data_IF_479117323699
#
_entry.id   IF_479117323699
#
_cell.length_a   1.000
_cell.length_b   1.000
_cell.length_c   1.000
_cell.angle_alpha   90.00
_cell.angle_beta   90.00
_cell.angle_gamma   90.00
#
_symmetry.space_group_name_H-M   'P 1'
#
loop_
_entity.id
_entity.type
_entity.pdbx_description
1 polymer ?
#
# COMPACT_ATOMS: atom_id res chain seq x y z
N UNK A 1 -23.40 -0.95 7.59
CA UNK A 1 -22.81 0.34 6.02
C UNK A 1 -21.97 1.50 6.61
N UNK A 2 -21.45 1.55 7.38
CA UNK A 2 -20.96 3.19 8.29
C UNK A 2 -19.65 3.40 7.43
N UNK A 3 -19.63 4.36 6.72
CA UNK A 3 -18.73 5.80 6.41
C UNK A 3 -17.78 5.64 6.41
N UNK A 4 -16.93 5.08 5.13
CA UNK A 4 -15.99 5.06 4.46
C UNK A 4 -15.37 6.30 4.82
N UNK A 5 -14.40 6.85 5.18
CA UNK A 5 -13.82 8.37 5.56
C UNK A 5 -13.57 9.11 4.35
N UNK A 6 -14.43 10.34 4.06
CA UNK A 6 -14.81 10.16 2.63
C UNK A 6 -13.51 10.90 1.81
N UNK A 7 -12.01 10.66 2.29
CA UNK A 7 -11.00 11.03 2.12
C UNK A 7 -10.58 9.55 1.03
N UNK A 8 -10.86 8.27 0.89
CA UNK A 8 -10.79 7.63 0.42
C UNK A 8 -11.70 7.59 -0.78
N UNK A 9 -12.60 8.00 -1.12
CA UNK A 9 -13.77 8.36 -2.35
C UNK A 9 -13.06 9.40 -3.18
N UNK A 10 -12.44 10.39 -2.64
CA UNK A 10 -11.65 10.88 -3.45
C UNK A 10 -10.67 10.78 -4.37
N UNK A 11 -10.72 11.21 -5.81
CA UNK A 11 -9.99 10.65 -7.00
C UNK A 11 -8.83 11.80 -6.46
N UNK A 12 -7.39 11.46 -5.54
CA UNK A 12 -6.09 12.21 -5.74
C UNK A 12 -5.89 12.31 -7.29
N UNK A 13 -5.47 13.46 -7.37
CA UNK A 13 -4.19 13.61 -8.49
C UNK A 13 -3.15 12.52 -8.44
N UNK A 14 -3.65 11.04 -9.37
CA UNK A 14 -2.32 9.81 -9.46
C UNK A 14 -1.34 10.47 -9.93
N UNK A 15 -0.15 10.61 -8.95
CA UNK A 15 0.94 10.86 -10.47
C UNK A 15 1.78 9.75 -10.37
N UNK A 16 2.22 9.10 -11.35
CA UNK A 16 3.51 7.96 -11.96
C UNK A 16 4.26 7.87 -11.21
N UNK A 17 4.56 7.06 -10.22
CA UNK A 17 6.06 7.01 -9.27
C UNK A 17 6.83 5.93 -10.47
N UNK A 18 7.96 6.08 -10.14
CA UNK A 18 8.96 4.79 -10.82
C UNK A 18 8.88 3.83 -9.47
N UNK A 19 8.77 2.08 -10.03
CA UNK A 19 9.36 1.18 -8.97
C UNK A 19 10.83 1.17 -9.16
N UNK A 20 11.35 1.36 -8.21
CA UNK A 20 12.67 0.68 -8.02
C UNK A 20 13.48 -0.44 -7.86
N UNK A 21 15.02 -0.72 -7.59
CA UNK A 21 14.96 -1.85 -7.52
C UNK A 21 14.63 -3.01 -6.50
N UNK A 22 13.84 -4.57 -6.66
CA UNK A 22 13.34 -4.95 -5.66
C UNK A 22 11.95 -4.52 -5.38
N UNK A 23 11.50 -4.02 -6.33
CA UNK A 23 9.74 -3.68 -6.30
C UNK A 23 9.28 -2.76 -5.05
N UNK A 24 10.47 -1.75 -4.78
CA UNK A 24 10.46 -0.40 -3.90
C UNK A 24 9.78 0.59 -4.61
N UNK A 25 8.80 1.71 -3.82
CA UNK A 25 8.58 3.18 -4.46
C UNK A 25 9.09 3.72 -3.29
N UNK A 26 9.87 5.16 -3.32
CA UNK A 26 10.58 5.76 -2.82
C UNK A 26 10.09 7.19 -2.81
N UNK A 27 9.04 7.50 -1.73
CA UNK A 27 8.17 8.47 -1.63
C UNK A 27 8.92 9.47 -1.36
N UNK A 28 9.77 9.47 -0.55
CA UNK A 28 11.06 10.50 -0.15
C UNK A 28 11.41 11.37 -1.69
N UNK A 29 11.72 10.67 -2.23
CA UNK A 29 12.15 11.28 -3.66
C UNK A 29 10.92 12.36 -3.60
N UNK A 30 9.76 12.39 -3.81
CA UNK A 30 9.24 13.42 -3.94
C UNK A 30 8.54 14.53 -3.50
N UNK A 31 8.16 13.58 -2.07
CA UNK A 31 7.24 14.32 -0.93
C UNK A 31 8.44 13.96 0.68
N UNK A 32 8.80 15.44 0.91
CA UNK A 32 9.00 15.64 2.54
C UNK A 32 8.10 15.42 3.55
N UNK A 33 8.46 15.87 4.26
CA UNK A 33 7.24 15.33 5.48
C UNK A 33 7.69 17.19 5.81
N UNK A 34 6.45 17.37 5.89
CA UNK A 34 5.49 18.84 5.58
C UNK A 34 4.78 18.90 6.84
N UNK A 35 4.63 19.90 8.25
CA UNK A 35 3.91 19.89 8.88
C UNK A 35 2.35 19.36 8.15
N UNK A 36 1.99 18.53 9.13
CA UNK A 36 0.61 17.95 8.84
C UNK A 36 0.54 17.09 7.82
N UNK A 37 1.62 16.79 6.52
CA UNK A 37 1.46 15.88 5.60
C UNK A 37 2.32 14.92 5.16
N UNK A 38 1.84 13.92 6.00
CA UNK A 38 3.34 12.74 6.00
C UNK A 38 2.63 11.62 5.90
N UNK A 39 1.16 11.49 4.76
CA UNK A 39 0.32 10.23 4.49
C UNK A 39 0.17 10.49 3.12
N UNK A 40 0.33 9.72 2.16
CA UNK A 40 0.25 9.58 1.09
C UNK A 40 -0.67 7.98 0.43
N UNK A 41 -1.34 8.26 -0.52
CA UNK A 41 -2.39 7.00 -0.89
C UNK A 41 -1.18 6.19 -2.76
N UNK A 42 -0.42 5.25 -1.86
CA UNK A 42 0.05 4.49 -3.08
C UNK A 42 -0.92 3.30 -4.11
N UNK A 43 -1.26 3.83 -4.84
CA UNK A 43 -2.62 3.12 -5.73
C UNK A 43 -2.12 2.45 -6.85
N UNK A 44 -2.46 1.32 -6.95
CA UNK A 44 -2.34 -0.10 -8.29
C UNK A 44 -3.97 -0.10 -8.61
N UNK A 45 -4.25 -0.51 -9.93
CA UNK A 45 -5.80 -1.06 -10.02
C UNK A 45 -4.57 -2.46 -11.04
N UNK A 46 -5.56 -3.73 -10.85
CA UNK A 46 -5.44 -5.27 -10.77
C UNK A 46 -6.11 -5.59 -11.71
N UNK A 47 -6.43 -6.07 -12.74
CA UNK A 47 -6.69 -6.66 -13.38
C UNK A 47 -6.58 -7.93 -13.53
N UNK A 48 -8.28 -8.98 -12.77
CA UNK A 48 -8.48 -10.07 -13.18
C UNK A 48 -9.08 -10.76 -13.92
N UNK A 49 -8.69 -11.90 -15.23
CA UNK A 49 -9.25 -12.56 -15.94
C UNK A 49 -10.98 -13.43 -15.12
N UNK A 50 -10.25 -13.58 -14.02
CA UNK A 50 -11.71 -14.39 -13.41
C UNK A 50 -11.91 -13.68 -11.92
N UNK A 51 -13.11 -14.45 -11.24
CA UNK A 51 -13.04 -14.21 -9.67
C UNK A 51 -12.06 -14.81 -8.96
N UNK A 52 -11.26 -14.77 -7.80
CA UNK A 52 -10.19 -15.59 -7.71
C UNK A 52 -9.56 -14.51 -6.47
N UNK A 53 -9.02 -15.60 -5.21
CA UNK A 53 -8.78 -14.66 -4.33
C UNK A 53 -6.87 -15.00 -4.35
N UNK A 54 -6.06 -13.60 -4.11
CA UNK A 54 -4.72 -13.15 -4.31
C UNK A 54 -4.50 -12.86 -3.07
N UNK A 55 -3.01 -13.71 -2.36
CA UNK A 55 -2.59 -13.03 -1.50
C UNK A 55 -1.69 -12.06 -2.04
N UNK A 56 -1.62 -10.79 -1.05
CA UNK A 56 -0.29 -9.70 -1.93
C UNK A 56 0.09 -9.60 -0.48
N UNK A 57 1.56 -9.83 -0.55
CA UNK A 57 2.60 -9.21 0.37
C UNK A 57 3.03 -7.90 0.20
N UNK A 58 3.12 -7.03 1.80
CA UNK A 58 3.73 -5.51 1.56
C UNK A 58 4.41 -5.19 2.64
N UNK A 59 5.17 -4.31 2.08
CA UNK A 59 6.18 -3.87 3.60
C UNK A 59 6.02 -2.43 3.17
N UNK A 60 6.10 -0.98 4.07
CA UNK A 60 5.98 0.29 4.24
C UNK A 60 6.26 0.88 5.51
N UNK A 61 6.94 2.24 5.58
CA UNK A 61 7.61 3.22 6.49
C UNK A 61 6.71 4.09 6.35
N UNK A 62 6.19 4.47 7.12
CA UNK A 62 6.04 3.73 8.79
C UNK A 62 4.79 3.24 9.20
N UNK A 63 3.35 3.76 9.10
CA UNK A 63 2.34 3.14 8.87
C UNK A 63 1.77 2.75 7.94
N UNK A 64 0.66 2.03 7.58
CA UNK A 64 -0.21 1.36 6.93
C UNK A 64 -1.72 1.24 6.69
N UNK A 65 -2.52 1.73 6.10
CA UNK A 65 -4.30 1.05 6.04
C UNK A 65 -3.90 0.47 4.71
N UNK A 66 -4.59 -0.42 4.74
CA UNK A 66 -4.43 -1.53 2.96
C UNK A 66 -6.21 -1.07 2.88
N UNK A 67 -6.09 -0.65 1.66
CA UNK A 67 -7.66 -0.58 1.35
C UNK A 67 -7.76 -1.15 -0.16
N UNK A 68 -8.75 -1.95 -0.15
CA UNK A 68 -8.99 -3.06 -1.51
C UNK A 68 -11.02 -2.33 -1.88
N UNK A 69 -11.08 -1.85 -2.86
CA UNK A 69 -12.23 -1.68 -3.28
C UNK A 69 -12.65 -0.17 -1.61
N UNK A 70 -12.08 0.75 -1.71
CA UNK A 70 -12.43 1.42 -0.75
C UNK A 70 -12.91 0.65 0.68
N UNK A 71 -12.82 -0.22 0.99
CA UNK A 71 -12.90 -1.42 2.13
C UNK A 71 -11.53 -1.55 3.09
N UNK A 72 -11.50 -1.25 4.03
CA UNK A 72 -10.11 -1.29 5.48
C UNK A 72 -10.16 -3.17 4.90
N UNK A 73 -8.84 -3.20 4.94
CA UNK A 73 -8.20 -4.94 5.16
C UNK A 73 -7.34 -5.14 5.75
N UNK A 74 -6.84 -3.87 6.01
CA UNK A 74 -5.48 -4.35 7.68
C UNK A 74 -5.23 -2.52 7.75
N UNK A 75 -4.68 -2.57 8.98
CA UNK A 75 -3.96 -0.96 9.77
C UNK A 75 -2.84 -2.18 10.50
N UNK A 76 -1.69 -1.42 10.57
CA UNK A 76 -0.53 -1.47 10.99
C UNK A 76 0.73 -0.49 11.20
N UNK A 77 1.61 -0.91 12.03
CA UNK A 77 2.58 0.17 12.25
C UNK A 77 3.93 -0.38 12.42
N UNK A 78 4.88 0.08 11.85
CA UNK A 78 6.80 -0.26 11.40
C UNK A 78 7.45 0.68 11.90
N UNK A 79 6.65 1.19 12.63
CA UNK A 79 7.75 2.45 13.30
C UNK A 79 8.53 1.59 14.34
N UNK A 80 9.97 2.72 14.01
CA UNK A 80 11.12 1.98 15.29
C UNK A 80 10.57 1.69 16.68
N UNK A 81 11.13 0.88 17.23
CA UNK A 81 11.04 0.67 18.77
C UNK A 81 9.62 0.34 19.34
N UNK A 82 8.30 0.16 18.24
CA UNK A 82 7.03 -0.23 18.57
C UNK A 82 6.54 -1.59 18.75
N UNK A 83 7.32 -2.50 18.20
CA UNK A 83 7.41 -4.24 19.07
C UNK A 83 7.93 -4.71 19.46
N UNK A 84 9.49 -4.01 20.03
CA UNK A 84 10.06 -4.80 20.65
C UNK A 84 11.95 -2.91 20.51
N UNK A 85 12.71 -3.46 21.57
CA UNK A 85 13.70 -2.37 21.42
C UNK A 85 14.35 -2.44 20.64
N UNK A 86 14.61 -3.61 19.82
CA UNK A 86 15.54 -3.84 18.59
C UNK A 86 14.76 -3.76 17.45
N UNK A 87 13.58 -3.66 17.27
CA UNK A 87 12.43 -3.22 16.14
C UNK A 87 13.22 -1.98 15.17
N UNK A 88 14.01 -1.95 13.91
CA UNK A 88 14.68 -1.42 13.19
C UNK A 88 13.35 -0.28 12.72
N UNK A 89 12.10 -1.57 12.18
CA UNK A 89 11.10 -0.73 11.07
C UNK A 89 11.75 -1.06 9.71
N UNK A 90 12.65 -1.90 9.68
CA UNK A 90 12.92 -2.33 7.67
C UNK A 90 11.63 -2.31 6.86
N UNK A 91 11.58 -1.73 5.80
CA UNK A 91 10.76 -2.44 5.11
C UNK A 91 11.29 -3.69 4.16
N UNK A 92 10.50 -4.60 4.36
CA UNK A 92 10.23 -6.27 3.81
C UNK A 92 8.67 -6.48 3.94
N UNK A 93 8.44 -7.82 3.50
CA UNK A 93 7.43 -8.17 2.33
C UNK A 93 7.01 -9.54 3.88
N UNK A 94 6.20 -8.34 5.39
CA UNK A 94 5.87 -9.12 6.25
C UNK A 94 4.45 -8.97 6.80
N UNK A 95 4.14 -8.41 5.80
CA UNK A 95 2.86 -8.55 5.86
C UNK A 95 1.81 -8.94 4.96
N UNK A 96 0.80 -9.18 5.09
CA UNK A 96 -0.10 -9.78 3.75
C UNK A 96 -1.74 -9.89 4.16
N UNK A 97 -2.21 -9.26 2.83
CA UNK A 97 -3.95 -9.43 3.25
C UNK A 97 -4.25 -10.16 1.78
N UNK A 98 -5.28 -11.20 1.53
CA UNK A 98 -5.69 -12.09 1.14
C UNK A 98 -6.72 -10.68 0.01
N UNK A 99 -6.76 -10.40 -1.39
CA UNK A 99 -7.53 -9.51 -2.19
C UNK A 99 -8.79 -11.13 -2.75
N UNK A 100 -10.32 -10.62 -2.31
CA UNK A 100 -10.95 -11.04 -3.10
C UNK A 100 -11.11 -10.38 -4.61
N UNK A 101 -10.54 -10.95 -5.73
CA UNK A 101 -10.28 -10.41 -6.89
C UNK A 101 -11.82 -10.75 -7.34
N UNK A 102 -12.72 -9.57 -8.14
CA UNK A 102 -13.62 -10.03 -9.05
C UNK A 102 -13.04 -10.00 -10.43
N UNK A 103 -14.08 -10.88 -11.82
CA UNK A 103 -13.49 -10.67 -13.05
C UNK A 103 -13.11 -9.42 -13.43
N UNK A 104 -12.24 -8.65 -14.43
CA UNK A 104 -11.90 -7.04 -14.21
C UNK A 104 -10.87 -6.12 -13.59
N UNK A 105 -11.36 -4.76 -13.74
CA UNK A 105 -10.63 -3.96 -12.67
C UNK A 105 -10.81 -4.14 -11.37
N UNK A 106 -10.00 -3.82 -10.47
CA UNK A 106 -9.86 -4.05 -8.96
C UNK A 106 -9.09 -3.45 -8.44
N UNK A 107 -9.36 -2.28 -7.80
CA UNK A 107 -8.40 -1.35 -6.83
C UNK A 107 -8.03 -1.26 -5.62
N UNK A 108 -6.46 -1.39 -5.47
CA UNK A 108 -6.29 -1.47 -4.08
C UNK A 108 -5.23 -0.33 -4.38
N UNK A 109 -5.48 0.30 -2.89
CA UNK A 109 -4.64 1.21 -2.51
C UNK A 109 -4.16 1.11 -0.74
N UNK A 110 -2.68 1.95 -0.72
CA UNK A 110 -2.20 1.80 0.45
C UNK A 110 -1.97 2.99 0.96
N UNK A 111 -2.58 3.52 1.88
CA UNK A 111 -1.97 4.76 2.83
C UNK A 111 -1.07 4.62 3.60
N UNK A 112 0.16 5.34 3.28
CA UNK A 112 1.27 5.37 3.90
C UNK A 112 1.47 6.31 4.31
N UNK A 113 1.77 6.41 5.98
CA UNK A 113 2.07 7.30 6.91
C UNK A 113 3.76 7.67 7.27
N UNK A 114 4.26 8.80 6.89
CA UNK A 114 6.02 8.53 7.45
C UNK A 114 6.09 9.24 9.20
N UNK A 115 7.07 8.52 9.61
CA UNK A 115 7.08 9.79 10.67
C UNK A 115 8.68 10.29 10.92
N UNK A 116 9.45 9.08 10.56
CA UNK A 116 10.88 9.14 10.19
C UNK A 116 11.81 8.36 9.58
N UNK A 117 13.12 8.80 9.01
CA UNK A 117 13.99 7.90 8.50
C UNK A 117 13.94 7.04 7.06
N UNK A 118 12.74 6.95 6.41
CA UNK A 118 12.87 7.40 5.00
C UNK A 118 11.20 7.10 4.81
N UNK A 119 10.35 7.48 3.89
CA UNK A 119 9.35 7.27 3.30
C UNK A 119 9.63 6.57 1.93
N UNK A 120 8.48 4.81 2.26
CA UNK A 120 7.99 3.78 1.00
C UNK A 120 7.59 2.76 1.10
N UNK A 121 7.00 2.20 0.11
CA UNK A 121 6.43 1.10 -0.05
C UNK A 121 6.47 0.01 -1.21
N UNK A 122 6.41 -1.47 -0.59
CA UNK A 122 6.84 -2.04 -2.01
C UNK A 122 5.29 -3.41 -1.45
N UNK A 123 4.93 -3.62 -2.86
CA UNK A 123 4.23 -4.74 -2.79
C UNK A 123 4.52 -5.99 -3.47
N UNK A 124 3.81 -6.67 -3.50
CA UNK A 124 4.05 -8.08 -4.11
C UNK A 124 2.77 -9.63 -3.89
N UNK A 125 2.53 -9.96 -5.73
CA UNK A 125 1.87 -11.12 -5.44
C UNK A 125 2.36 -12.50 -5.29
N UNK A 126 2.53 -13.18 -4.62
CA UNK A 126 2.99 -14.29 -4.55
C UNK A 126 2.74 -15.09 -5.70
N UNK A 127 1.25 -14.95 -6.80
CA UNK A 127 0.77 -15.57 -7.82
C UNK A 127 0.62 -14.96 -8.53
N UNK A 128 1.02 -14.87 -9.55
CA UNK A 128 0.72 -13.56 -10.61
C UNK A 128 -0.69 -14.27 -11.75
N UNK A 129 -0.79 -16.03 -12.00
CA UNK A 129 -1.74 -16.23 -12.83
C UNK A 129 -2.96 -15.43 -12.43
N UNK A 130 -3.37 -15.20 -14.06
CA UNK A 130 -4.86 -14.55 -14.69
C UNK A 130 -4.75 -13.30 -13.85
N UNK A 131 -3.66 -12.35 -13.71
CA UNK A 131 -3.81 -10.93 -13.16
C UNK A 131 -2.62 -10.27 -13.60
N UNK A 132 -3.19 -8.76 -13.98
CA UNK A 132 -2.08 -8.12 -14.72
C UNK A 132 -2.80 -7.01 -13.52
N UNK A 133 -1.05 -5.61 -13.47
CA UNK A 133 -1.34 -4.44 -12.78
C UNK A 133 -1.17 -3.44 -14.09
N UNK A 134 -2.05 -2.42 -14.13
CA UNK A 134 -2.44 -1.49 -15.09
C UNK A 134 -2.19 -0.11 -14.87
N UNK A 135 -1.64 0.76 -15.64
CA UNK A 135 -1.26 1.87 -15.55
C UNK A 135 -2.35 2.90 -15.14
#
# INVERSE_FOLDING_TARGET
MKDLPAYVEKVYDLEKMPVEIGGFVNIARKHGIADGKNTVFATIKIESDRAQIKKFSFGYSDNARVYFEARLMYEGTNRYQTRDYRYLGTIGLFDSVYLPLKKGTNRLSIAVTEGFGGWGVKGMFEDTSGISIVP
#
